data_IF_566018515475
#
_entry.id   IF_566018515475
#
_cell.length_a   1.000
_cell.length_b   1.000
_cell.length_c   1.000
_cell.angle_alpha   90.00
_cell.angle_beta   90.00
_cell.angle_gamma   90.00
#
_symmetry.space_group_name_H-M   'P 1'
#
loop_
_entity.id
_entity.type
_entity.pdbx_description
1 polymer ?
2 non-polymer ?
3 non-polymer ?
4 water ?
#
# COMPACT_ATOMS: atom_id res chain seq x y z
N UNK A 1 -5.88 -0.21 19.01
CA UNK A 1 -5.83 -0.37 17.52
C UNK A 1 -6.33 -1.68 17.00
N UNK A 2 -7.50 -1.59 16.35
CA UNK A 2 -8.06 -2.68 15.59
C UNK A 2 -7.38 -2.82 14.22
N UNK A 3 -7.14 -4.09 13.79
CA UNK A 3 -6.52 -4.35 12.52
C UNK A 3 -7.20 -5.50 11.79
N UNK A 4 -7.19 -5.43 10.46
CA UNK A 4 -7.82 -6.39 9.65
C UNK A 4 -7.00 -6.55 8.41
N UNK A 5 -7.11 -7.73 7.82
CA UNK A 5 -6.41 -7.99 6.58
C UNK A 5 -7.18 -9.01 5.74
N UNK A 6 -7.34 -8.63 4.46
CA UNK A 6 -7.96 -9.43 3.47
C UNK A 6 -6.98 -9.77 2.38
N UNK A 7 -6.91 -11.04 2.08
CA UNK A 7 -6.08 -11.58 1.06
C UNK A 7 -7.02 -11.90 -0.07
N UNK A 8 -6.71 -11.38 -1.26
CA UNK A 8 -7.57 -11.56 -2.42
C UNK A 8 -7.43 -12.95 -3.03
N UNK A 9 -8.58 -13.57 -3.32
CA UNK A 9 -8.65 -14.63 -4.31
C UNK A 9 -9.54 -14.23 -5.46
N UNK A 10 -9.35 -14.94 -6.55
CA UNK A 10 -9.90 -14.63 -7.86
C UNK A 10 -9.67 -15.88 -8.72
N UNK A 11 -10.49 -16.06 -9.76
CA UNK A 11 -10.29 -17.14 -10.76
C UNK A 11 -10.09 -16.59 -12.25
N UNK A 12 -9.16 -15.63 -12.34
CA UNK A 12 -9.18 -14.53 -13.27
C UNK A 12 -7.86 -13.77 -13.04
N UNK A 13 -7.02 -14.30 -12.17
CA UNK A 13 -5.66 -13.83 -12.03
C UNK A 13 -5.44 -12.56 -11.23
N UNK A 14 -6.50 -11.99 -10.66
CA UNK A 14 -6.37 -10.89 -9.68
C UNK A 14 -5.66 -11.33 -8.40
N UNK A 15 -4.68 -10.54 -7.98
CA UNK A 15 -4.08 -10.81 -6.67
C UNK A 15 -3.90 -9.51 -5.86
N UNK A 16 -3.81 -9.60 -4.54
CA UNK A 16 -3.65 -8.42 -3.73
C UNK A 16 -3.87 -8.67 -2.25
N UNK A 17 -3.46 -7.69 -1.42
CA UNK A 17 -3.85 -7.64 -0.03
C UNK A 17 -4.35 -6.23 0.35
N UNK A 18 -5.31 -6.20 1.28
CA UNK A 18 -5.99 -5.01 1.72
C UNK A 18 -5.88 -4.98 3.25
N UNK A 19 -5.37 -3.88 3.78
CA UNK A 19 -5.21 -3.72 5.23
C UNK A 19 -6.29 -2.73 5.72
N UNK A 20 -6.80 -3.00 6.92
CA UNK A 20 -7.66 -2.09 7.64
C UNK A 20 -7.04 -1.82 9.02
N UNK A 21 -7.45 -0.69 9.59
CA UNK A 21 -6.80 -0.07 10.72
C UNK A 21 -7.84 0.87 11.25
N UNK A 22 -7.93 0.98 12.58
CA UNK A 22 -8.84 1.90 13.24
C UNK A 22 -8.35 2.18 14.67
N UNK A 23 -7.91 3.44 14.97
CA UNK A 23 -7.57 3.87 16.37
C UNK A 23 -8.88 4.08 17.13
N UNK A 24 -9.06 3.34 18.23
CA UNK A 24 -10.23 3.53 19.10
C UNK A 24 -11.44 3.47 18.22
N UNK A 25 -12.24 4.52 18.20
CA UNK A 25 -13.32 4.61 17.22
C UNK A 25 -13.26 5.84 16.23
N UNK A 26 -12.06 6.28 15.87
CA UNK A 26 -11.85 7.11 14.67
C UNK A 26 -12.31 6.45 13.31
N UNK A 27 -11.97 7.05 12.16
CA UNK A 27 -12.35 6.41 10.91
C UNK A 27 -11.49 5.16 10.70
N UNK A 28 -11.93 4.25 9.81
CA UNK A 28 -11.01 3.22 9.35
C UNK A 28 -10.22 3.64 8.14
N UNK A 29 -8.93 3.36 8.17
CA UNK A 29 -8.06 3.56 7.01
C UNK A 29 -7.87 2.23 6.28
N UNK A 30 -8.14 2.23 4.96
CA UNK A 30 -7.92 1.01 4.16
C UNK A 30 -6.86 1.24 3.10
N UNK A 31 -5.88 0.35 3.12
CA UNK A 31 -4.75 0.48 2.25
C UNK A 31 -4.53 -0.80 1.46
N UNK A 32 -4.67 -0.68 0.16
CA UNK A 32 -4.68 -1.85 -0.63
C UNK A 32 -3.63 -1.82 -1.69
N UNK A 33 -3.31 -3.01 -2.18
CA UNK A 33 -2.34 -3.13 -3.24
C UNK A 33 -2.77 -4.37 -3.99
N UNK A 34 -2.99 -4.23 -5.30
CA UNK A 34 -3.65 -5.29 -6.09
C UNK A 34 -3.03 -5.37 -7.43
N UNK A 35 -2.98 -6.55 -8.01
CA UNK A 35 -2.42 -6.73 -9.36
C UNK A 35 -3.34 -7.60 -10.19
N UNK A 36 -3.06 -7.59 -11.49
CA UNK A 36 -3.79 -8.43 -12.48
C UNK A 36 -5.15 -7.93 -12.92
N UNK A 37 -5.29 -6.62 -12.96
CA UNK A 37 -6.55 -5.93 -13.22
C UNK A 37 -6.40 -5.06 -14.50
N UNK A 38 -7.51 -4.95 -15.25
CA UNK A 38 -7.65 -4.04 -16.42
C UNK A 38 -7.52 -2.61 -15.93
N UNK A 39 -6.70 -1.81 -16.63
CA UNK A 39 -6.58 -0.42 -16.23
C UNK A 39 -7.89 0.37 -16.18
N UNK A 40 -8.01 1.29 -15.23
CA UNK A 40 -9.13 2.16 -15.19
C UNK A 40 -9.81 1.89 -13.88
N UNK A 41 -11.05 2.37 -13.77
CA UNK A 41 -11.77 2.40 -12.53
C UNK A 41 -12.55 1.11 -12.34
N UNK A 42 -12.42 0.58 -11.11
CA UNK A 42 -13.05 -0.61 -10.62
C UNK A 42 -13.79 -0.28 -9.35
N UNK A 43 -15.04 -0.65 -9.24
CA UNK A 43 -15.74 -0.45 -7.96
C UNK A 43 -15.23 -1.36 -6.83
N UNK A 44 -15.31 -0.89 -5.61
CA UNK A 44 -14.59 -1.48 -4.53
C UNK A 44 -15.39 -1.36 -3.22
N UNK A 45 -15.92 -2.47 -2.73
CA UNK A 45 -16.96 -2.34 -1.71
C UNK A 45 -16.64 -3.34 -0.64
N UNK A 46 -17.10 -3.03 0.56
CA UNK A 46 -17.21 -4.07 1.58
C UNK A 46 -18.57 -4.74 1.39
N UNK A 47 -18.56 -6.07 1.27
CA UNK A 47 -19.81 -6.85 1.09
C UNK A 47 -20.37 -7.33 2.41
N UNK A 48 -21.62 -7.81 2.46
CA UNK A 48 -22.31 -8.08 3.75
C UNK A 48 -21.73 -9.25 4.54
N UNK A 49 -21.41 -10.35 3.83
CA UNK A 49 -21.09 -11.61 4.47
C UNK A 49 -19.68 -12.00 4.08
N UNK A 50 -19.11 -12.95 4.82
CA UNK A 50 -17.75 -13.49 4.51
C UNK A 50 -17.88 -14.94 4.15
N UNK A 51 -19.01 -15.28 3.53
CA UNK A 51 -19.35 -16.62 3.16
C UNK A 51 -18.79 -16.82 1.77
N UNK A 52 -17.79 -17.69 1.62
CA UNK A 52 -17.19 -17.95 0.32
C UNK A 52 -17.46 -19.38 -0.16
N UNK A 53 -18.50 -20.07 0.33
CA UNK A 53 -18.86 -21.41 -0.15
C UNK A 53 -19.19 -21.46 -1.63
N UNK A 54 -19.66 -20.34 -2.15
CA UNK A 54 -19.83 -20.24 -3.60
C UNK A 54 -18.95 -19.11 -4.17
N UNK A 55 -17.73 -18.99 -3.69
CA UNK A 55 -16.88 -17.95 -4.19
C UNK A 55 -17.25 -16.57 -3.72
N UNK A 56 -16.89 -15.56 -4.52
CA UNK A 56 -17.35 -14.20 -4.31
C UNK A 56 -18.84 -14.02 -4.30
N UNK A 57 -19.56 -14.92 -4.95
CA UNK A 57 -21.02 -14.78 -5.04
C UNK A 57 -21.73 -14.91 -3.67
N UNK A 58 -21.27 -15.81 -2.81
CA UNK A 58 -21.92 -15.99 -1.55
C UNK A 58 -21.68 -14.89 -0.53
N UNK A 59 -20.94 -13.88 -0.91
CA UNK A 59 -20.64 -12.76 -0.02
C UNK A 59 -21.74 -11.71 0.09
N UNK A 60 -22.89 -11.90 -0.51
CA UNK A 60 -24.02 -10.98 -0.30
C UNK A 60 -23.88 -9.67 -1.06
N UNK A 61 -24.84 -8.73 -0.84
CA UNK A 61 -24.82 -7.43 -1.49
C UNK A 61 -23.81 -6.54 -0.74
N UNK A 62 -23.75 -5.21 -1.04
CA UNK A 62 -22.90 -4.34 -0.33
C UNK A 62 -23.33 -4.28 1.14
N UNK A 63 -22.37 -4.11 2.02
CA UNK A 63 -22.64 -4.06 3.46
C UNK A 63 -23.52 -2.85 3.69
N UNK A 64 -24.62 -3.02 4.45
CA UNK A 64 -25.67 -2.04 4.47
C UNK A 64 -26.53 -2.07 5.72
N UNK A 65 -25.91 -1.91 6.95
CA UNK A 65 -26.79 -1.97 8.14
C UNK A 65 -27.92 -0.88 8.17
N UNK A 66 -27.69 0.28 7.54
CA UNK A 66 -28.69 1.37 7.57
C UNK A 66 -29.90 1.20 6.61
N UNK A 67 -29.85 0.19 5.73
CA UNK A 67 -30.90 -0.05 4.74
C UNK A 67 -31.11 1.05 3.68
N UNK A 68 -30.01 1.72 3.32
CA UNK A 68 -29.97 2.78 2.30
C UNK A 68 -29.76 2.16 0.92
N UNK A 69 -29.88 3.02 -0.10
CA UNK A 69 -29.61 2.67 -1.49
C UNK A 69 -28.16 3.06 -1.82
N UNK A 70 -27.66 2.58 -2.94
CA UNK A 70 -26.24 2.81 -3.25
C UNK A 70 -25.83 4.29 -3.57
N UNK A 71 -24.61 4.69 -3.16
CA UNK A 71 -24.08 6.04 -3.36
C UNK A 71 -22.57 6.07 -3.56
N UNK A 72 -21.97 7.29 -3.53
CA UNK A 72 -20.54 7.43 -3.42
C UNK A 72 -20.16 7.41 -1.95
N UNK A 73 -18.87 7.12 -1.67
CA UNK A 73 -18.54 7.18 -0.25
C UNK A 73 -18.80 8.57 0.40
N UNK A 74 -18.87 9.62 -0.41
CA UNK A 74 -19.04 10.99 0.13
C UNK A 74 -20.45 11.41 0.26
N UNK A 75 -21.41 10.58 -0.12
CA UNK A 75 -22.84 10.91 0.02
C UNK A 75 -23.45 10.55 1.38
N UNK A 76 -24.50 11.22 1.80
CA UNK A 76 -25.34 10.67 2.90
C UNK A 76 -26.06 9.35 2.48
N UNK A 77 -26.65 9.34 1.28
CA UNK A 77 -27.31 8.18 0.68
C UNK A 77 -26.28 7.23 0.04
N UNK A 78 -26.11 6.08 0.70
CA UNK A 78 -24.83 5.37 0.70
C UNK A 78 -25.05 4.11 1.51
N UNK A 79 -24.50 3.00 1.03
CA UNK A 79 -24.37 1.81 1.83
C UNK A 79 -23.12 2.03 2.71
N UNK A 80 -23.02 1.30 3.82
CA UNK A 80 -21.79 1.40 4.64
C UNK A 80 -20.58 0.95 3.84
N UNK A 81 -20.77 -0.14 3.06
CA UNK A 81 -19.69 -0.67 2.23
C UNK A 81 -19.28 0.13 1.02
N UNK A 82 -19.91 1.30 0.79
CA UNK A 82 -19.69 2.10 -0.46
C UNK A 82 -18.40 2.85 -0.42
N UNK A 83 -17.41 2.17 -0.97
CA UNK A 83 -16.05 2.59 -0.93
C UNK A 83 -15.57 3.19 -2.25
N UNK A 84 -16.42 3.23 -3.27
CA UNK A 84 -16.15 4.00 -4.50
C UNK A 84 -15.42 3.20 -5.50
N UNK A 85 -14.48 3.85 -6.19
CA UNK A 85 -13.66 3.17 -7.15
C UNK A 85 -12.22 3.19 -6.73
N UNK A 86 -11.48 2.19 -7.19
CA UNK A 86 -9.99 2.29 -7.19
C UNK A 86 -9.52 2.47 -8.58
N UNK A 87 -8.41 3.16 -8.77
CA UNK A 87 -7.84 3.35 -10.14
C UNK A 87 -6.74 2.35 -10.43
N UNK A 88 -6.94 1.57 -11.47
CA UNK A 88 -5.91 0.61 -11.88
C UNK A 88 -5.02 1.23 -12.98
N UNK A 89 -3.69 1.20 -12.76
CA UNK A 89 -2.77 1.88 -13.66
C UNK A 89 -2.45 0.99 -14.88
N UNK A 90 -1.65 1.50 -15.81
CA UNK A 90 -1.38 0.77 -17.05
C UNK A 90 -0.68 -0.54 -16.90
N UNK A 91 0.06 -0.72 -15.80
CA UNK A 91 0.54 -2.09 -15.48
C UNK A 91 -0.48 -3.03 -14.85
N UNK A 92 -1.73 -2.60 -14.66
CA UNK A 92 -2.75 -3.50 -14.06
C UNK A 92 -2.63 -3.64 -12.53
N UNK A 93 -1.91 -2.72 -11.92
CA UNK A 93 -1.81 -2.68 -10.48
C UNK A 93 -2.56 -1.45 -9.98
N UNK A 94 -3.02 -1.57 -8.75
CA UNK A 94 -3.68 -0.54 -8.05
C UNK A 94 -3.00 -0.51 -6.68
N UNK A 95 -2.64 0.70 -6.20
CA UNK A 95 -2.03 0.95 -4.86
C UNK A 95 -2.77 2.12 -4.25
N UNK A 96 -3.49 1.95 -3.14
CA UNK A 96 -4.50 2.99 -2.76
C UNK A 96 -4.79 2.95 -1.25
N UNK A 97 -5.28 4.07 -0.72
CA UNK A 97 -5.70 4.29 0.66
C UNK A 97 -7.05 5.03 0.63
N UNK A 98 -8.02 4.61 1.47
CA UNK A 98 -9.35 5.18 1.50
C UNK A 98 -9.61 5.38 2.98
N UNK A 99 -10.08 6.56 3.41
CA UNK A 99 -10.42 6.71 4.84
C UNK A 99 -11.94 6.88 4.94
N UNK A 100 -12.59 6.08 5.78
CA UNK A 100 -14.01 6.05 5.74
C UNK A 100 -14.50 5.86 7.15
N UNK A 101 -15.71 6.35 7.40
CA UNK A 101 -16.30 6.44 8.73
C UNK A 101 -17.29 5.33 9.01
N UNK A 102 -17.75 4.65 7.97
CA UNK A 102 -18.84 3.66 8.07
C UNK A 102 -18.41 2.17 8.08
N UNK A 103 -17.12 1.93 8.05
CA UNK A 103 -16.66 0.55 8.01
C UNK A 103 -15.86 0.14 9.30
N UNK A 104 -16.55 0.06 10.46
CA UNK A 104 -15.72 -0.05 11.66
C UNK A 104 -15.04 -1.43 11.80
N UNK A 105 -13.96 -1.51 12.60
CA UNK A 105 -13.36 -2.80 12.85
C UNK A 105 -13.82 -3.47 14.14
N UNK A 106 -14.63 -2.76 14.94
CA UNK A 106 -15.18 -3.33 16.19
C UNK A 106 -16.74 -3.10 16.31
N UNK A 107 -17.40 -3.76 17.26
CA UNK A 107 -18.80 -3.47 17.48
C UNK A 107 -19.76 -4.31 16.64
N UNK A 108 -21.06 -3.92 16.63
CA UNK A 108 -22.15 -4.54 15.86
C UNK A 108 -21.99 -4.41 14.33
N UNK A 109 -21.41 -3.30 13.87
CA UNK A 109 -21.30 -3.08 12.43
C UNK A 109 -19.93 -3.40 11.95
N UNK A 110 -19.23 -4.23 12.70
CA UNK A 110 -17.81 -4.48 12.39
C UNK A 110 -17.68 -5.27 11.06
N UNK A 111 -16.73 -4.87 10.26
CA UNK A 111 -16.50 -5.51 8.97
C UNK A 111 -15.63 -6.77 9.05
N UNK A 112 -15.20 -7.13 10.27
CA UNK A 112 -14.31 -8.25 10.43
C UNK A 112 -15.06 -9.52 10.24
N UNK A 113 -14.57 -10.38 9.35
CA UNK A 113 -15.34 -11.58 8.94
C UNK A 113 -16.36 -11.35 7.84
N UNK A 114 -16.39 -10.14 7.29
CA UNK A 114 -17.16 -9.81 6.09
C UNK A 114 -16.19 -9.93 4.89
N UNK A 115 -16.60 -9.60 3.67
CA UNK A 115 -15.64 -9.67 2.53
C UNK A 115 -15.49 -8.31 1.88
N UNK A 116 -14.34 -8.09 1.27
CA UNK A 116 -14.11 -6.92 0.48
C UNK A 116 -14.10 -7.51 -0.96
N UNK A 117 -14.77 -6.85 -1.92
CA UNK A 117 -14.91 -7.33 -3.32
C UNK A 117 -14.47 -6.27 -4.34
N UNK A 118 -13.59 -6.69 -5.27
CA UNK A 118 -13.28 -5.86 -6.42
C UNK A 118 -14.13 -6.29 -7.62
N UNK A 119 -14.67 -5.28 -8.32
CA UNK A 119 -15.61 -5.43 -9.38
C UNK A 119 -14.95 -5.14 -10.72
N UNK A 120 -15.54 -5.72 -11.77
CA UNK A 120 -15.03 -5.68 -13.13
C UNK A 120 -15.04 -4.25 -13.63
N UNK A 121 -16.09 -3.50 -13.30
CA UNK A 121 -16.21 -2.23 -13.93
C UNK A 121 -16.37 -1.08 -12.98
N UNK A 122 -16.35 0.16 -13.53
CA UNK A 122 -16.36 1.30 -12.63
C UNK A 122 -17.64 1.37 -11.82
N UNK A 123 -17.55 1.83 -10.58
CA UNK A 123 -18.80 2.17 -9.83
C UNK A 123 -19.41 3.54 -10.35
N UNK A 124 -20.66 3.48 -10.87
CA UNK A 124 -21.61 4.63 -11.19
C UNK A 124 -21.62 5.71 -10.16
N UNK A 125 -21.49 5.28 -8.90
CA UNK A 125 -21.70 6.07 -7.71
C UNK A 125 -23.17 6.36 -7.45
N UNK A 126 -24.07 5.65 -8.14
CA UNK A 126 -25.53 5.91 -8.07
C UNK A 126 -26.08 6.90 -9.14
N UNK A 127 -25.19 7.43 -9.98
CA UNK A 127 -25.46 8.53 -10.90
C UNK A 127 -25.51 8.10 -12.41
N UNK A 128 -25.15 6.86 -12.72
CA UNK A 128 -25.17 6.36 -14.07
C UNK A 128 -26.49 6.30 -14.83
N UNK A 129 -27.62 6.27 -14.11
CA UNK A 129 -28.93 6.16 -14.71
C UNK A 129 -29.29 4.74 -15.11
N UNK A 130 -28.56 3.74 -14.61
CA UNK A 130 -28.80 2.33 -15.00
C UNK A 130 -29.76 1.79 -14.02
N UNK A 131 -30.54 0.79 -14.41
CA UNK A 131 -31.43 0.14 -13.41
C UNK A 131 -30.75 -0.37 -12.11
N UNK A 132 -29.45 -0.65 -12.18
CA UNK A 132 -28.65 -1.09 -11.04
C UNK A 132 -27.81 -0.05 -10.38
N UNK A 133 -27.76 1.17 -10.87
CA UNK A 133 -27.05 2.28 -10.22
C UNK A 133 -27.32 2.46 -8.72
N UNK A 134 -28.58 2.32 -8.32
CA UNK A 134 -28.90 2.57 -6.93
C UNK A 134 -28.72 1.32 -6.11
N UNK A 135 -28.22 0.23 -6.74
CA UNK A 135 -27.92 -0.98 -5.94
C UNK A 135 -26.50 -1.47 -5.94
N UNK A 136 -25.85 -1.50 -7.10
CA UNK A 136 -24.49 -2.03 -7.25
C UNK A 136 -23.59 -0.96 -7.84
N UNK A 137 -24.20 0.13 -8.31
CA UNK A 137 -23.45 1.15 -9.02
C UNK A 137 -23.04 0.68 -10.40
N UNK A 138 -23.69 -0.36 -10.91
CA UNK A 138 -23.45 -0.95 -12.23
C UNK A 138 -21.97 -1.34 -12.50
N UNK A 139 -21.27 -1.71 -11.42
CA UNK A 139 -19.86 -1.98 -11.40
C UNK A 139 -19.66 -3.40 -11.82
N UNK A 140 -20.77 -3.96 -12.28
CA UNK A 140 -21.16 -5.31 -11.91
C UNK A 140 -20.13 -6.27 -12.35
N UNK A 141 -19.74 -7.15 -11.45
CA UNK A 141 -18.93 -8.29 -11.86
C UNK A 141 -17.86 -8.51 -10.79
N UNK A 142 -18.01 -9.59 -10.00
CA UNK A 142 -17.04 -9.91 -8.90
C UNK A 142 -15.83 -10.69 -9.45
N UNK A 143 -14.68 -10.07 -9.32
CA UNK A 143 -13.51 -10.37 -10.11
C UNK A 143 -12.35 -10.77 -9.13
N UNK A 144 -12.55 -10.46 -7.83
CA UNK A 144 -11.74 -10.95 -6.73
C UNK A 144 -12.46 -10.55 -5.45
N UNK A 145 -12.18 -11.31 -4.37
CA UNK A 145 -12.61 -10.93 -3.02
C UNK A 145 -11.78 -11.53 -1.86
N UNK A 146 -11.91 -10.96 -0.69
CA UNK A 146 -11.24 -11.56 0.41
C UNK A 146 -12.04 -11.33 1.66
N UNK A 147 -12.03 -12.35 2.52
CA UNK A 147 -12.64 -12.17 3.81
C UNK A 147 -11.71 -11.33 4.74
N UNK A 148 -12.29 -10.31 5.36
CA UNK A 148 -11.55 -9.49 6.34
C UNK A 148 -11.34 -10.26 7.67
N UNK A 149 -10.14 -10.82 7.81
CA UNK A 149 -9.69 -11.42 9.08
C UNK A 149 -9.03 -10.53 10.10
N UNK A 150 -9.07 -10.91 11.36
CA UNK A 150 -8.35 -10.20 12.44
C UNK A 150 -6.87 -10.27 12.24
N UNK A 151 -6.24 -9.11 12.35
CA UNK A 151 -4.78 -9.04 12.25
C UNK A 151 -4.13 -8.72 13.62
N UNK A 152 -2.85 -9.13 13.72
CA UNK A 152 -1.92 -8.85 14.86
C UNK A 152 -1.39 -7.41 14.85
N UNK B 1 34.07 -0.29 11.31
CA UNK B 1 33.47 -0.43 9.91
C UNK B 1 32.38 -1.50 9.85
N UNK B 2 31.12 -1.09 9.95
CA UNK B 2 30.04 -2.02 9.92
C UNK B 2 29.55 -2.00 8.49
N UNK B 3 28.96 -3.10 8.04
CA UNK B 3 28.53 -3.27 6.64
C UNK B 3 27.26 -4.07 6.56
N UNK B 4 26.33 -3.62 5.71
CA UNK B 4 25.16 -4.33 5.37
C UNK B 4 24.90 -4.45 3.88
N UNK B 5 24.01 -5.33 3.49
CA UNK B 5 23.70 -5.46 2.06
C UNK B 5 22.19 -5.89 1.84
N UNK B 6 21.48 -5.21 0.97
CA UNK B 6 20.13 -5.63 0.60
C UNK B 6 20.09 -6.12 -0.82
N UNK B 7 19.70 -7.38 -1.04
CA UNK B 7 19.55 -7.91 -2.38
C UNK B 7 18.05 -7.70 -2.68
N UNK B 8 17.74 -7.03 -3.79
CA UNK B 8 16.37 -6.67 -4.12
C UNK B 8 15.62 -7.82 -4.79
N UNK B 9 14.42 -8.10 -4.29
CA UNK B 9 13.47 -9.03 -4.87
C UNK B 9 12.38 -8.16 -5.40
N UNK B 10 11.77 -8.64 -6.50
CA UNK B 10 10.71 -7.95 -7.20
C UNK B 10 9.85 -8.96 -7.94
N UNK B 11 8.55 -8.65 -8.07
CA UNK B 11 7.68 -9.37 -9.02
C UNK B 11 7.61 -8.69 -10.39
N UNK B 12 7.94 -7.38 -10.47
CA UNK B 12 8.01 -6.64 -11.73
C UNK B 12 9.43 -6.73 -12.39
N UNK B 13 9.84 -5.75 -13.17
CA UNK B 13 11.20 -5.89 -13.77
C UNK B 13 12.46 -6.04 -12.85
N UNK B 14 12.32 -5.77 -11.53
CA UNK B 14 13.39 -5.05 -10.78
C UNK B 14 14.51 -5.91 -10.12
N UNK B 15 15.76 -5.56 -10.42
CA UNK B 15 16.89 -6.27 -9.83
C UNK B 15 17.87 -5.30 -9.18
N UNK B 16 18.77 -5.83 -8.38
CA UNK B 16 19.83 -4.99 -7.90
C UNK B 16 20.25 -5.23 -6.49
N UNK B 17 21.33 -4.53 -6.13
CA UNK B 17 21.90 -4.70 -4.81
C UNK B 17 22.31 -3.35 -4.20
N UNK B 18 22.20 -3.25 -2.89
CA UNK B 18 22.39 -1.96 -2.21
C UNK B 18 23.24 -2.27 -0.99
N UNK B 19 24.37 -1.55 -0.92
CA UNK B 19 25.41 -1.81 0.06
C UNK B 19 25.32 -0.68 1.05
N UNK B 20 25.45 -1.01 2.34
CA UNK B 20 25.60 -0.02 3.42
C UNK B 20 26.93 -0.15 4.18
N UNK B 21 27.43 1.03 4.60
CA UNK B 21 28.75 1.20 5.15
C UNK B 21 28.75 2.25 6.26
N UNK B 22 29.19 1.87 7.46
CA UNK B 22 29.38 2.80 8.56
C UNK B 22 30.66 2.70 9.42
N UNK B 23 31.47 3.73 9.34
CA UNK B 23 32.69 3.77 10.12
C UNK B 23 32.51 4.55 11.37
N UNK B 24 32.68 3.88 12.50
CA UNK B 24 32.30 4.36 13.85
C UNK B 24 30.82 4.66 13.94
N UNK B 25 30.51 5.90 14.32
CA UNK B 25 29.16 6.53 14.12
C UNK B 25 29.34 7.78 13.31
N UNK B 26 30.08 7.63 12.19
CA UNK B 26 30.13 8.58 11.09
C UNK B 26 28.84 8.38 10.31
N UNK B 27 28.68 8.97 9.12
CA UNK B 27 27.37 8.73 8.45
C UNK B 27 27.28 7.30 7.85
N UNK B 28 26.09 6.78 7.55
CA UNK B 28 26.12 5.63 6.64
C UNK B 28 26.11 6.00 5.15
N UNK B 29 26.91 5.30 4.38
CA UNK B 29 26.97 5.45 2.91
C UNK B 29 26.19 4.29 2.25
N UNK B 30 25.17 4.64 1.48
CA UNK B 30 24.45 3.63 0.76
C UNK B 30 24.77 3.76 -0.77
N UNK B 31 25.37 2.72 -1.33
CA UNK B 31 25.62 2.72 -2.73
C UNK B 31 24.76 1.65 -3.35
N UNK B 32 24.06 2.04 -4.39
CA UNK B 32 23.00 1.26 -4.93
C UNK B 32 23.31 1.14 -6.40
N UNK B 33 22.81 0.06 -6.95
CA UNK B 33 23.05 -0.21 -8.32
C UNK B 33 21.88 -1.14 -8.69
N UNK B 34 20.97 -0.62 -9.56
CA UNK B 34 19.60 -1.17 -9.77
C UNK B 34 19.16 -1.06 -11.24
N UNK B 35 18.25 -1.92 -11.67
CA UNK B 35 17.86 -2.01 -13.07
C UNK B 35 16.44 -2.54 -13.17
N UNK B 36 15.76 -2.28 -14.28
CA UNK B 36 14.39 -2.76 -14.40
C UNK B 36 13.39 -1.74 -13.92
N UNK B 37 13.82 -0.49 -13.84
CA UNK B 37 12.95 0.55 -13.41
C UNK B 37 12.69 1.51 -14.57
N UNK B 38 11.46 2.03 -14.59
CA UNK B 38 10.97 3.12 -15.44
C UNK B 38 11.88 4.29 -15.29
N UNK B 39 12.37 4.87 -16.40
CA UNK B 39 13.14 6.09 -16.18
C UNK B 39 12.42 7.09 -15.25
N UNK B 40 13.21 7.96 -14.62
CA UNK B 40 12.65 9.02 -13.74
C UNK B 40 12.97 8.83 -12.26
N UNK B 41 12.13 9.43 -11.42
CA UNK B 41 12.34 9.46 -9.98
C UNK B 41 11.47 8.45 -9.29
N UNK B 42 12.10 7.71 -8.37
CA UNK B 42 11.47 6.65 -7.53
C UNK B 42 11.78 6.89 -6.07
N UNK B 43 10.75 6.86 -5.21
CA UNK B 43 10.94 6.90 -3.75
C UNK B 43 11.95 5.85 -3.25
N UNK B 44 12.74 6.18 -2.25
CA UNK B 44 13.69 5.22 -1.71
C UNK B 44 13.71 5.39 -0.18
N UNK B 45 13.39 4.30 0.52
CA UNK B 45 13.20 4.38 1.94
C UNK B 45 13.69 3.14 2.62
N UNK B 46 14.03 3.32 3.88
CA UNK B 46 14.16 2.23 4.86
C UNK B 46 12.85 2.08 5.59
N UNK B 47 12.15 0.98 5.33
CA UNK B 47 10.94 0.66 6.07
C UNK B 47 11.31 0.09 7.45
N UNK B 48 10.31 -0.07 8.30
CA UNK B 48 10.44 -0.25 9.75
C UNK B 48 10.81 -1.71 9.99
N UNK B 49 10.27 -2.59 9.14
CA UNK B 49 10.45 -4.02 9.32
C UNK B 49 11.12 -4.75 8.11
N UNK B 50 11.52 -6.01 8.38
CA UNK B 50 12.13 -6.86 7.32
C UNK B 50 11.33 -8.14 7.30
N UNK B 51 10.03 -8.02 7.64
CA UNK B 51 9.04 -9.11 7.47
C UNK B 51 8.57 -9.20 6.01
N UNK B 52 8.91 -10.33 5.43
CA UNK B 52 8.84 -10.44 3.99
C UNK B 52 7.83 -11.54 3.67
N UNK B 53 7.08 -11.98 4.71
CA UNK B 53 6.10 -13.08 4.57
C UNK B 53 4.97 -12.79 3.59
N UNK B 54 4.63 -11.48 3.45
CA UNK B 54 3.76 -11.00 2.37
C UNK B 54 4.53 -10.07 1.41
N UNK B 55 5.76 -10.45 1.04
CA UNK B 55 6.66 -9.68 0.19
C UNK B 55 6.98 -8.32 0.81
N UNK B 56 6.88 -7.29 -0.02
CA UNK B 56 7.21 -5.94 0.40
C UNK B 56 6.13 -5.32 1.26
N UNK B 57 4.89 -5.77 1.05
CA UNK B 57 3.70 -5.33 1.82
C UNK B 57 3.95 -5.41 3.35
N UNK B 58 4.50 -6.53 3.83
CA UNK B 58 4.66 -6.78 5.25
C UNK B 58 5.83 -6.01 5.95
N UNK B 59 6.59 -5.21 5.20
CA UNK B 59 7.74 -4.50 5.75
C UNK B 59 7.38 -3.23 6.51
N UNK B 60 6.10 -3.01 6.80
CA UNK B 60 5.65 -1.83 7.61
C UNK B 60 5.91 -0.49 6.96
N UNK B 61 5.78 0.60 7.71
CA UNK B 61 5.98 1.91 7.05
C UNK B 61 7.46 2.34 7.14
N UNK B 62 7.76 3.61 6.88
CA UNK B 62 9.11 4.10 6.91
C UNK B 62 9.68 4.03 8.30
N UNK B 63 10.95 3.68 8.40
CA UNK B 63 11.62 3.67 9.66
C UNK B 63 11.52 5.09 10.31
N UNK B 64 10.74 5.14 11.37
CA UNK B 64 10.49 6.38 12.08
C UNK B 64 10.65 6.28 13.65
N UNK B 65 11.90 6.06 14.14
CA UNK B 65 12.08 5.98 15.59
C UNK B 65 11.67 7.31 16.31
N UNK B 66 11.90 8.45 15.65
CA UNK B 66 11.72 9.77 16.24
C UNK B 66 10.29 10.21 16.22
N UNK B 67 9.38 9.38 15.67
CA UNK B 67 7.93 9.72 15.60
C UNK B 67 7.59 11.03 14.87
N UNK B 68 8.31 11.33 13.77
CA UNK B 68 8.20 12.60 13.01
C UNK B 68 7.34 12.42 11.77
N UNK B 69 7.09 13.51 11.03
CA UNK B 69 6.27 13.44 9.81
C UNK B 69 7.19 13.07 8.66
N UNK B 70 6.64 12.69 7.51
CA UNK B 70 7.44 12.36 6.30
C UNK B 70 8.09 13.66 5.76
N UNK B 71 9.33 13.56 5.28
CA UNK B 71 10.05 14.69 4.71
C UNK B 71 11.07 14.14 3.72
N UNK B 72 11.95 15.01 3.24
CA UNK B 72 13.05 14.62 2.41
C UNK B 72 14.25 14.36 3.32
N UNK B 73 15.27 13.65 2.80
CA UNK B 73 16.45 13.39 3.63
C UNK B 73 17.13 14.68 4.09
N UNK B 74 16.84 15.74 3.37
CA UNK B 74 17.36 17.08 3.66
C UNK B 74 16.57 17.91 4.68
N UNK B 75 15.36 17.47 5.02
CA UNK B 75 14.57 18.08 6.07
C UNK B 75 14.92 17.62 7.45
N UNK B 76 14.73 18.50 8.44
CA UNK B 76 14.71 18.21 9.87
C UNK B 76 13.41 17.52 10.17
N UNK B 77 12.35 17.89 9.44
CA UNK B 77 11.11 17.07 9.37
C UNK B 77 11.10 15.92 8.35
N UNK B 78 11.06 14.69 8.85
CA UNK B 78 11.71 13.63 8.15
C UNK B 78 11.54 12.38 8.98
N UNK B 79 11.23 11.26 8.33
CA UNK B 79 11.53 9.93 8.90
C UNK B 79 13.02 9.62 8.71
N UNK B 80 13.53 8.72 9.55
CA UNK B 80 14.95 8.19 9.52
C UNK B 80 15.13 7.45 8.26
N UNK B 81 14.09 6.69 7.90
CA UNK B 81 14.06 5.90 6.64
C UNK B 81 13.94 6.66 5.34
N UNK B 82 13.85 8.01 5.39
CA UNK B 82 13.64 8.84 4.20
C UNK B 82 14.91 9.16 3.40
N UNK B 83 15.18 8.32 2.41
CA UNK B 83 16.33 8.50 1.55
C UNK B 83 15.98 9.24 0.22
N UNK B 84 14.72 9.71 0.10
CA UNK B 84 14.30 10.60 -0.99
C UNK B 84 14.03 9.85 -2.29
N UNK B 85 14.51 10.41 -3.39
CA UNK B 85 14.30 9.82 -4.68
C UNK B 85 15.59 9.41 -5.23
N UNK B 86 15.56 8.35 -6.00
CA UNK B 86 16.71 7.99 -6.78
C UNK B 86 16.27 8.23 -8.23
N UNK B 87 17.25 8.60 -9.03
CA UNK B 87 17.02 9.07 -10.37
C UNK B 87 17.34 7.85 -11.26
N UNK B 88 16.32 7.30 -11.94
CA UNK B 88 16.47 6.19 -12.93
C UNK B 88 16.75 6.75 -14.32
N UNK B 89 17.81 6.25 -14.97
CA UNK B 89 18.26 6.73 -16.26
C UNK B 89 17.46 6.06 -17.38
N UNK B 90 17.68 6.53 -18.62
CA UNK B 90 16.91 6.03 -19.79
C UNK B 90 16.91 4.51 -19.97
N UNK B 91 18.01 3.87 -19.62
CA UNK B 91 18.12 2.42 -19.78
C UNK B 91 17.50 1.61 -18.64
N UNK B 92 16.87 2.28 -17.70
CA UNK B 92 16.15 1.61 -16.61
C UNK B 92 17.02 1.36 -15.41
N UNK B 93 18.14 2.05 -15.40
CA UNK B 93 19.27 1.79 -14.53
C UNK B 93 19.49 3.01 -13.60
N UNK B 94 19.83 2.72 -12.34
CA UNK B 94 20.24 3.75 -11.40
C UNK B 94 21.42 3.21 -10.71
N UNK B 95 22.29 4.14 -10.36
CA UNK B 95 23.55 3.85 -9.78
C UNK B 95 23.96 5.05 -8.91
N UNK B 96 23.67 4.97 -7.60
CA UNK B 96 23.71 6.13 -6.77
C UNK B 96 24.55 5.90 -5.53
N UNK B 97 24.72 7.00 -4.81
CA UNK B 97 25.45 7.03 -3.57
C UNK B 97 24.76 8.07 -2.75
N UNK B 98 24.31 7.64 -1.58
CA UNK B 98 23.66 8.50 -0.65
C UNK B 98 24.44 8.40 0.66
N UNK B 99 24.81 9.55 1.26
CA UNK B 99 25.34 9.62 2.64
C UNK B 99 24.27 10.23 3.61
N UNK B 100 23.91 9.48 4.68
CA UNK B 100 22.86 9.88 5.59
C UNK B 100 23.26 9.61 6.99
N UNK B 101 22.62 10.36 7.88
CA UNK B 101 23.04 10.30 9.27
C UNK B 101 22.00 9.75 10.24
N UNK B 102 20.84 9.31 9.69
CA UNK B 102 19.80 8.65 10.46
C UNK B 102 19.56 7.15 10.26
N UNK B 103 20.40 6.49 9.50
CA UNK B 103 20.23 5.07 9.15
C UNK B 103 21.51 4.34 9.61
N UNK B 104 21.81 4.36 10.93
CA UNK B 104 22.97 3.65 11.47
C UNK B 104 22.97 2.14 11.27
N UNK B 105 24.17 1.54 11.24
CA UNK B 105 24.29 0.12 11.06
C UNK B 105 24.45 -0.58 12.40
N UNK B 106 24.68 0.21 13.47
CA UNK B 106 24.88 -0.36 14.80
C UNK B 106 23.98 0.31 15.80
N UNK B 107 23.70 -0.41 16.86
CA UNK B 107 23.01 0.13 17.99
C UNK B 107 21.52 0.00 17.86
N UNK B 108 20.79 0.74 18.71
CA UNK B 108 19.32 0.67 19.01
C UNK B 108 18.48 1.26 17.86
N UNK B 109 19.06 2.17 17.07
CA UNK B 109 18.43 2.64 15.83
C UNK B 109 18.86 1.92 14.53
N UNK B 110 19.56 0.78 14.70
CA UNK B 110 20.06 0.00 13.58
C UNK B 110 19.04 -0.36 12.46
N UNK B 111 19.45 -0.21 11.21
CA UNK B 111 18.58 -0.59 10.10
C UNK B 111 18.88 -2.03 9.67
N UNK B 112 19.88 -2.63 10.32
CA UNK B 112 20.18 -4.04 10.02
C UNK B 112 18.97 -4.92 10.40
N UNK B 113 18.49 -5.71 9.43
CA UNK B 113 17.26 -6.50 9.68
C UNK B 113 15.93 -5.94 9.15
N UNK B 114 16.05 -4.75 8.54
CA UNK B 114 14.95 -3.92 8.04
C UNK B 114 14.93 -3.97 6.52
N UNK B 115 13.95 -3.39 5.84
CA UNK B 115 14.01 -3.44 4.43
C UNK B 115 14.22 -2.03 3.83
N UNK B 116 14.94 -1.98 2.69
CA UNK B 116 14.88 -0.88 1.78
C UNK B 116 13.85 -1.32 0.75
N UNK B 117 13.10 -0.36 0.26
CA UNK B 117 12.00 -0.51 -0.66
C UNK B 117 12.21 0.61 -1.69
N UNK B 118 12.18 0.24 -2.98
CA UNK B 118 12.03 1.21 -4.06
C UNK B 118 10.54 1.21 -4.45
N UNK B 119 10.05 2.42 -4.76
CA UNK B 119 8.67 2.68 -5.02
C UNK B 119 8.41 2.92 -6.49
N UNK B 120 7.15 2.75 -6.91
CA UNK B 120 6.76 3.04 -8.34
C UNK B 120 6.96 4.50 -8.73
N UNK B 121 6.63 5.47 -7.85
CA UNK B 121 6.60 6.84 -8.24
C UNK B 121 7.51 7.71 -7.42
N UNK B 122 7.60 9.00 -7.84
CA UNK B 122 8.38 9.94 -7.08
C UNK B 122 7.90 10.10 -5.62
N UNK B 123 8.85 10.26 -4.70
CA UNK B 123 8.58 10.68 -3.34
C UNK B 123 8.37 12.21 -3.47
N UNK B 124 7.19 12.64 -3.01
CA UNK B 124 6.65 14.00 -2.75
C UNK B 124 7.50 14.89 -1.97
N UNK B 125 8.27 14.23 -1.08
CA UNK B 125 9.04 14.88 -0.04
C UNK B 125 8.18 15.57 0.99
N UNK B 126 6.88 15.23 1.02
CA UNK B 126 5.96 15.72 2.05
C UNK B 126 5.21 16.91 1.51
N UNK B 127 5.49 17.26 0.24
CA UNK B 127 5.10 18.53 -0.35
C UNK B 127 4.13 18.46 -1.53
N UNK B 128 3.44 17.34 -1.73
CA UNK B 128 2.55 17.27 -2.91
C UNK B 128 1.17 17.69 -2.42
N UNK B 129 0.15 17.67 -3.21
CA UNK B 129 -1.08 18.08 -2.49
C UNK B 129 -1.65 17.05 -1.52
N UNK B 130 -1.12 15.85 -1.58
CA UNK B 130 -1.89 14.62 -1.44
C UNK B 130 -2.12 14.20 0.03
N UNK B 131 -3.13 13.36 0.29
CA UNK B 131 -3.47 12.90 1.65
C UNK B 131 -2.33 12.10 2.29
N UNK B 132 -1.51 11.50 1.45
CA UNK B 132 -0.46 10.57 1.88
C UNK B 132 0.92 11.21 1.93
N UNK B 133 1.03 12.41 1.38
CA UNK B 133 2.22 13.23 1.32
C UNK B 133 2.98 13.26 2.63
N UNK B 134 2.30 13.56 3.74
CA UNK B 134 3.02 13.85 4.97
C UNK B 134 3.28 12.57 5.75
N UNK B 135 2.93 11.42 5.18
CA UNK B 135 3.25 10.14 5.85
C UNK B 135 4.13 9.22 4.96
N UNK B 136 3.97 9.34 3.64
CA UNK B 136 4.65 8.44 2.66
C UNK B 136 5.25 9.17 1.46
N UNK B 137 4.99 10.49 1.35
CA UNK B 137 5.37 11.30 0.18
C UNK B 137 4.70 10.77 -1.08
N UNK B 138 3.66 9.97 -0.88
CA UNK B 138 2.78 9.51 -1.94
C UNK B 138 3.51 8.85 -3.17
N UNK B 139 4.49 8.00 -2.85
CA UNK B 139 5.38 7.35 -3.79
C UNK B 139 4.82 6.08 -4.50
N UNK B 140 3.57 5.70 -4.18
CA UNK B 140 2.91 4.57 -4.82
C UNK B 140 3.50 3.25 -4.34
N UNK B 141 3.32 2.20 -5.17
CA UNK B 141 3.62 0.82 -4.81
C UNK B 141 5.05 0.49 -4.49
N UNK B 142 5.20 -0.56 -3.70
CA UNK B 142 6.51 -1.09 -3.36
C UNK B 142 7.01 -2.05 -4.48
N UNK B 143 7.89 -1.55 -5.37
CA UNK B 143 8.24 -2.23 -6.62
C UNK B 143 9.42 -3.24 -6.45
N UNK B 144 10.23 -3.06 -5.40
CA UNK B 144 11.38 -3.91 -5.09
C UNK B 144 11.75 -3.63 -3.64
N UNK B 145 12.34 -4.63 -2.97
CA UNK B 145 12.81 -4.51 -1.62
C UNK B 145 13.73 -5.68 -1.32
N UNK B 146 14.57 -5.53 -0.30
CA UNK B 146 15.40 -6.59 0.17
C UNK B 146 15.65 -6.25 1.61
N UNK B 147 15.88 -7.29 2.43
CA UNK B 147 16.22 -7.08 3.83
C UNK B 147 17.70 -6.71 3.91
N UNK B 148 18.01 -5.80 4.83
CA UNK B 148 19.37 -5.34 5.00
C UNK B 148 20.12 -6.38 5.87
N UNK B 149 20.84 -7.26 5.19
CA UNK B 149 21.57 -8.34 5.81
C UNK B 149 22.91 -7.83 6.29
N UNK B 150 23.41 -8.41 7.38
CA UNK B 150 24.71 -8.08 7.88
C UNK B 150 25.69 -8.64 6.88
N UNK B 151 26.68 -7.82 6.54
CA UNK B 151 27.70 -8.21 5.62
C UNK B 151 29.08 -8.32 6.35
N UNK B 152 29.98 -9.09 5.73
CA UNK B 152 31.24 -9.38 6.36
C UNK B 152 32.39 -8.50 5.94
X LIG C 1 -23.39 0.05 -2.48
X LIG D 1 -24.83 -17.73 -3.59
X LIG E 1 -26.02 -5.77 6.03
X LIG F 1 -13.69 -14.25 -8.77
X LIG G 1 -4.54 6.88 -2.80
X LIG H 1 -27.19 -10.08 3.44
X LIG I 1 -18.06 -14.73 -8.38
X LIG J 1 8.90 8.87 5.16
X LIG K 1 0.82 -7.17 5.38
X LIG L 1 9.94 2.79 13.87
X LIG M 1 17.06 0.41 -22.65
X LIG N 1 5.77 -1.14 12.45
#
# INVERSE_FOLDING_TARGET
MAKGVAVLSSSEGVAGTILFTQEGDGPTTVTGNISGLKPGLHGFHVHALGDTTNGCMSTGPHFNPAGKEHGSPEDETRHAGDLGNITVGDDGTACFTIVDKQIPLTGPHSIIGRAVVVHADPDDLGKGGHELSKSTGNAGGRIACGIIGLQG
MAKGVAVLSSSEGVAGTILFTQEGDGPTTVTGNISGLKPGLHGFHVHALGDTTNGCMSTGPHFNPAGKEHGSPEDETRHAGDLGNITVGDDGTACFTIVDKQIPLTGPHSIIGRAVVVHADPDDLGKGGHELSKSTGNAGGRIACGIIGLQG
ZN ZN
IOD I
IOD I
IOD I
IOD I
IOD I
IOD I
ZN ZN
IOD I
IOD I
IOD I
IOD I
#
